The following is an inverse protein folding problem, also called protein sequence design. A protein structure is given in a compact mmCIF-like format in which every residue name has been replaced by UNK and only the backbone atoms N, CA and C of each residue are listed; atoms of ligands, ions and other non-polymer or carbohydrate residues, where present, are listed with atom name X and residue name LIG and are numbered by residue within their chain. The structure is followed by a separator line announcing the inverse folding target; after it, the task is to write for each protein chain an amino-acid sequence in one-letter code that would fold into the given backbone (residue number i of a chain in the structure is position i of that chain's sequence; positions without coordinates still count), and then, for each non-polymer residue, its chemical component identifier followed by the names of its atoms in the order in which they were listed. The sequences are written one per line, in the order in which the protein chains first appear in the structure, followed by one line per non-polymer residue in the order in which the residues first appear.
data_IF_797173597086
#
_entry.id   IF_797173597086
#
_cell.length_a   1.000
_cell.length_b   1.000
_cell.length_c   1.000
_cell.angle_alpha   90.00
_cell.angle_beta   90.00
_cell.angle_gamma   90.00
#
_symmetry.space_group_name_H-M   'P 1'
#
loop_
_entity.id
_entity.type
_entity.pdbx_description
1 polymer ?
#
# COMPACT_ATOMS: atom_id res chain seq x y z
N UNK A 1 19.85 -24.90 1.79
CA UNK A 1 19.59 -23.56 0.58
C UNK A 1 20.17 -22.24 0.94
N UNK A 2 20.83 -21.67 0.32
CA UNK A 2 21.25 -20.25 0.74
C UNK A 2 20.34 -18.97 0.74
N UNK A 3 20.22 -18.67 2.13
CA UNK A 3 18.71 -17.90 1.98
C UNK A 3 19.55 -16.67 0.88
N UNK A 4 18.44 -16.47 -0.06
CA UNK A 4 18.66 -14.82 -0.60
C UNK A 4 18.89 -13.94 -0.20
N UNK A 5 19.63 -12.89 -0.57
CA UNK A 5 19.20 -11.68 0.32
C UNK A 5 18.28 -11.11 -0.64
N UNK A 6 16.67 -11.02 0.22
CA UNK A 6 15.94 -10.00 -0.41
C UNK A 6 15.96 -8.89 0.34
N UNK A 7 15.55 -7.77 0.13
CA UNK A 7 15.60 -6.26 0.45
C UNK A 7 13.97 -6.01 0.50
N UNK A 8 13.87 -5.45 1.87
CA UNK A 8 12.58 -5.15 2.56
C UNK A 8 12.24 -3.65 2.14
N UNK A 9 11.51 -3.10 1.65
CA UNK A 9 10.98 -1.61 1.45
C UNK A 9 9.73 -1.36 1.87
N UNK A 10 9.46 -0.16 2.66
CA UNK A 10 8.12 0.10 2.85
C UNK A 10 8.07 1.51 2.53
N UNK A 11 7.06 1.62 1.67
CA UNK A 11 6.82 3.45 0.55
C UNK A 11 6.33 4.18 2.05
N UNK A 12 5.23 3.42 3.08
CA UNK A 12 5.30 4.33 4.60
C UNK A 12 6.26 4.74 5.36
N UNK A 13 7.62 4.55 4.97
CA UNK A 13 9.01 4.86 5.64
C UNK A 13 9.17 5.89 5.06
N UNK A 14 9.47 6.27 4.11
CA UNK A 14 10.15 7.01 3.37
C UNK A 14 8.64 8.56 2.88
N UNK A 15 7.65 7.83 2.43
CA UNK A 15 6.37 8.61 2.02
C UNK A 15 5.22 8.34 2.42
N UNK A 16 5.26 8.44 4.05
CA UNK A 16 4.25 7.61 4.38
C UNK A 16 3.20 8.70 4.96
N UNK A 17 2.13 8.64 4.92
CA UNK A 17 1.19 9.71 5.46
C UNK A 17 1.18 10.11 6.80
N UNK A 18 1.11 8.99 7.38
CA UNK A 18 2.03 8.95 9.16
C UNK A 18 3.22 10.11 9.85
N UNK A 19 3.70 10.42 8.44
CA UNK A 19 4.58 11.39 8.56
C UNK A 19 4.57 12.54 8.56
N UNK A 20 2.96 12.97 8.02
CA UNK A 20 1.94 14.41 7.98
C UNK A 20 1.18 14.56 8.80
N UNK A 21 1.14 15.69 9.54
CA UNK A 21 0.22 16.53 10.33
C UNK A 21 -1.24 16.53 9.11
N UNK A 22 -2.17 16.04 9.91
CA UNK A 22 -3.37 16.51 9.03
C UNK A 22 -3.59 17.79 8.01
N UNK A 23 -2.74 18.79 8.48
CA UNK A 23 -2.26 20.07 8.14
C UNK A 23 -1.54 20.23 7.06
N UNK A 24 -0.84 19.44 6.77
CA UNK A 24 0.30 18.92 6.37
C UNK A 24 -0.12 17.95 4.85
N UNK A 25 -0.92 17.23 4.90
CA UNK A 25 -0.97 16.52 4.01
C UNK A 25 -1.71 17.76 2.08
N UNK A 26 -1.28 17.46 1.51
CA UNK A 26 -1.53 17.60 -0.01
C UNK A 26 -1.17 16.78 -1.08
N UNK A 27 -1.15 16.15 -2.15
CA UNK A 27 -1.37 15.35 -2.90
C UNK A 27 -0.78 15.93 -4.12
N UNK A 28 -0.84 17.13 -4.31
CA UNK A 28 -0.24 18.09 -5.32
C UNK A 28 1.39 18.47 -4.86
N UNK A 29 1.51 18.21 -3.29
CA UNK A 29 3.43 18.57 -3.22
C UNK A 29 3.59 17.49 -2.77
N UNK A 30 3.32 16.35 -2.27
CA UNK A 30 3.74 14.93 -2.24
C UNK A 30 4.65 14.12 -2.98
N UNK A 31 5.81 13.70 -2.88
CA UNK A 31 6.25 12.96 -3.43
C UNK A 31 7.17 11.48 -3.23
N UNK A 32 6.77 11.07 -4.32
CA UNK A 32 7.84 8.75 -3.66
C UNK A 32 8.95 8.98 -4.01
N UNK A 33 9.81 10.37 -3.90
CA UNK A 33 11.51 10.38 -4.35
C UNK A 33 12.13 9.69 -3.12
N UNK A 34 11.65 9.43 -2.33
CA UNK A 34 11.97 8.58 -0.98
C UNK A 34 12.66 7.26 -1.06
N UNK A 35 11.07 6.93 -1.53
CA UNK A 35 10.82 5.60 -1.69
C UNK A 35 12.13 5.27 -2.89
N UNK A 36 12.27 5.88 -3.98
CA UNK A 36 13.21 5.37 -4.92
C UNK A 36 14.68 5.42 -4.26
N UNK A 37 15.14 6.53 -3.68
CA UNK A 37 16.21 6.43 -2.92
C UNK A 37 16.61 5.27 -2.12
N UNK A 38 15.25 5.17 -0.92
CA UNK A 38 15.43 3.42 -0.74
C UNK A 38 15.64 2.30 -1.33
N UNK A 39 15.17 2.39 -2.18
CA UNK A 39 15.30 1.22 -3.33
C UNK A 39 16.75 1.45 -4.12
N UNK A 40 17.24 2.39 -4.06
CA UNK A 40 18.86 2.51 -4.98
C UNK A 40 19.44 2.38 -3.68
N UNK A 41 19.53 2.59 -2.55
CA UNK A 41 20.14 1.76 -1.17
C UNK A 41 20.03 0.17 -1.09
N UNK A 42 19.12 -0.46 -1.64
CA UNK A 42 19.05 -1.62 -1.55
C UNK A 42 19.39 -2.25 -2.37
N UNK A 43 19.09 -1.41 -3.93
CA UNK A 43 20.54 -1.80 -4.88
C UNK A 43 21.98 -1.98 -4.26
N UNK A 44 22.47 -0.65 -3.91
CA UNK A 44 23.82 -0.46 -3.40
C UNK A 44 24.25 -2.05 -2.40
N UNK A 45 23.34 -2.15 -1.43
CA UNK A 45 23.87 -3.29 -0.80
C UNK A 45 23.68 -4.69 -1.77
N UNK A 46 23.48 -5.05 -2.74
CA UNK A 46 23.71 -5.88 -3.43
C UNK A 46 22.32 -7.21 -3.26
N UNK A 47 20.86 -6.63 -2.99
CA UNK A 47 20.04 -7.75 -2.86
C UNK A 47 19.85 -7.91 -3.98
N UNK A 48 18.90 -9.48 -3.68
CA UNK A 48 18.86 -9.99 -5.11
C UNK A 48 17.49 -10.25 -5.94
N UNK A 49 16.60 -9.46 -5.10
CA UNK A 49 15.30 -8.77 -5.31
C UNK A 49 14.73 -7.73 -4.23
N UNK A 50 13.67 -7.24 -4.55
CA UNK A 50 12.95 -5.85 -3.67
C UNK A 50 11.47 -6.42 -3.34
N UNK A 51 11.03 -6.50 -2.21
CA UNK A 51 9.50 -6.67 -1.95
C UNK A 51 9.31 -4.93 -1.05
N UNK A 52 8.33 -4.66 -1.98
CA UNK A 52 7.68 -2.87 -1.78
C UNK A 52 6.52 -2.77 -1.23
N UNK A 53 6.37 -2.58 0.29
CA UNK A 53 4.96 -2.80 0.64
C UNK A 53 4.91 -1.06 0.18
N UNK A 54 3.48 -1.39 0.23
CA UNK A 54 2.40 -0.12 -0.35
C UNK A 54 1.03 0.29 0.42
N UNK A 55 1.57 0.22 1.29
CA UNK A 55 0.50 0.72 2.65
C UNK A 55 0.94 1.44 2.82
N UNK A 56 -0.03 2.80 3.46
CA UNK A 56 -0.16 3.93 4.64
C UNK A 56 0.63 5.24 3.48
N UNK A 57 0.54 5.14 2.55
CA UNK A 57 1.40 6.13 1.26
C UNK A 57 0.47 7.51 1.56
N UNK A 58 1.17 8.60 1.71
CA UNK A 58 0.80 9.84 1.40
C UNK A 58 1.07 10.67 -0.30
N UNK A 59 1.39 9.61 -0.96
CA UNK A 59 1.82 10.45 -2.49
C UNK A 59 0.33 9.93 -3.18
N UNK A 60 0.36 10.97 -4.34
CA UNK A 60 -0.33 10.87 -5.49
C UNK A 60 0.06 10.87 -6.63
N UNK A 61 1.69 10.25 -6.81
CA UNK A 61 2.51 10.80 -7.91
C UNK A 61 2.44 9.97 -8.92
N UNK A 62 1.87 8.39 -9.18
CA UNK A 62 2.26 7.18 -10.33
C UNK A 62 3.57 6.78 -10.02
N UNK A 63 3.99 7.15 -8.49
CA UNK A 63 5.29 6.73 -8.55
C UNK A 63 6.59 7.64 -9.80
N UNK A 64 6.19 8.25 -10.04
CA UNK A 64 7.02 9.55 -10.85
C UNK A 64 8.39 9.77 -10.01
N UNK A 65 7.82 10.24 -8.67
CA UNK A 65 9.03 10.94 -7.88
C UNK A 65 10.17 9.68 -7.57
N UNK A 66 9.58 8.51 -7.27
CA UNK A 66 10.54 7.08 -7.18
C UNK A 66 11.16 6.81 -8.19
N UNK A 67 10.71 6.95 -9.70
CA UNK A 67 11.56 6.72 -10.55
C UNK A 67 12.47 7.48 -10.78
N UNK A 68 12.25 9.09 -10.48
CA UNK A 68 13.12 10.01 -11.23
C UNK A 68 14.62 9.66 -9.98
N UNK A 69 14.19 9.29 -8.88
CA UNK A 69 15.12 9.51 -8.05
C UNK A 69 16.01 8.60 -8.51
N UNK A 70 15.51 7.24 -9.63
CA UNK A 70 15.71 5.74 -9.77
C UNK A 70 16.64 5.79 -11.19
N UNK A 71 16.30 6.85 -12.12
CA UNK A 71 17.58 7.69 -12.74
C UNK A 71 16.47 7.84 -14.03
N UNK A 72 15.15 7.55 -13.89
CA UNK A 72 14.35 8.24 -14.92
C UNK A 72 14.17 9.87 -15.09
N UNK A 73 14.49 11.01 -15.87
CA UNK A 73 13.99 12.10 -16.07
C UNK A 73 12.75 12.17 -16.74
N UNK A 74 11.86 13.72 -16.26
CA UNK A 74 10.92 14.24 -16.69
C UNK A 74 11.36 15.30 -16.93
N UNK A 75 11.20 15.70 -18.65
CA UNK A 75 11.76 17.28 -19.24
C UNK A 75 10.54 17.79 -19.75
N UNK A 76 10.91 19.55 -19.61
CA UNK A 76 9.76 19.98 -20.06
C UNK A 76 9.84 20.31 -22.02
N UNK A 77 9.19 21.22 -22.36
CA UNK A 77 9.25 21.55 -23.39
C UNK A 77 10.57 22.08 -24.01
N UNK A 78 11.27 22.87 -23.37
CA UNK A 78 12.72 23.00 -23.47
C UNK A 78 14.05 22.01 -23.35
N UNK A 79 14.01 21.08 -22.46
CA UNK A 79 14.96 19.93 -22.37
C UNK A 79 15.41 20.06 -21.38
N UNK A 80 14.46 21.34 -19.80
CA UNK A 80 14.56 21.11 -19.07
C UNK A 80 14.21 20.52 -17.99
N UNK A 81 15.20 19.63 -17.26
CA UNK A 81 14.60 18.55 -16.43
C UNK A 81 13.56 19.05 -14.96
N UNK A 82 12.38 18.39 -15.06
CA UNK A 82 11.93 18.80 -13.56
C UNK A 82 12.12 17.65 -12.83
N UNK A 83 12.18 17.76 -11.55
CA UNK A 83 13.03 16.99 -10.40
C UNK A 83 12.87 17.58 -9.08
N UNK A 84 11.70 16.95 -7.67
CA UNK A 84 11.04 15.68 -8.30
C UNK A 84 10.21 15.91 -9.40
N UNK A 85 9.12 15.42 -9.75
CA UNK A 85 8.13 15.27 -10.72
C UNK A 85 6.85 15.28 -10.15
N UNK A 86 6.35 16.42 -9.18
CA UNK A 86 5.34 16.08 -8.43
C UNK A 86 4.44 16.86 -9.14
N UNK A 87 2.84 16.32 -8.38
CA UNK A 87 1.71 16.60 -9.89
C UNK A 87 1.52 17.91 -9.83
N UNK A 88 1.74 19.11 -8.81
CA UNK A 88 1.43 20.52 -9.07
C UNK A 88 2.62 21.00 -10.70
N UNK A 89 3.87 20.18 -10.22
CA UNK A 89 4.27 20.42 -11.93
C UNK A 89 4.51 19.62 -13.15
N UNK A 90 3.41 18.90 -12.72
CA UNK A 90 3.30 17.86 -13.67
C UNK A 90 2.71 18.28 -15.47
N UNK A 91 2.25 19.75 -15.35
CA UNK A 91 1.76 20.35 -17.14
C UNK A 91 2.51 20.66 -17.61
N UNK A 92 3.92 20.50 -17.09
CA UNK A 92 5.09 21.03 -17.94
C UNK A 92 5.53 20.06 -18.13
N UNK A 93 5.75 18.67 -18.15
CA UNK A 93 6.47 17.79 -18.37
C UNK A 93 5.22 17.32 -19.70
N UNK A 94 6.93 16.95 -20.53
CA UNK A 94 6.51 17.27 -21.89
C UNK A 94 7.25 15.75 -22.20
N UNK A 95 8.26 15.68 -21.74
CA UNK A 95 9.12 13.88 -22.31
C UNK A 95 9.62 13.02 -21.16
N UNK A 96 9.49 11.83 -20.41
CA UNK A 96 9.92 11.42 -20.11
C UNK A 96 11.49 10.54 -20.70
N UNK A 97 12.77 10.54 -20.26
CA UNK A 97 13.95 9.88 -20.62
C UNK A 97 14.67 9.32 -19.74
N UNK A 98 15.65 8.42 -19.97
CA UNK A 98 16.56 7.54 -19.31
C UNK A 98 15.92 6.34 -19.40
N UNK A 99 16.33 5.72 -18.58
CA UNK A 99 16.20 4.14 -18.01
C UNK A 99 16.49 4.48 -15.97
N UNK A 100 15.59 3.06 -15.71
CA UNK A 100 16.37 2.18 -14.45
C UNK A 100 17.58 1.82 -14.69
N UNK A 101 18.26 1.97 -13.13
CA UNK A 101 19.90 0.98 -13.59
C UNK A 101 19.71 -0.24 -14.03
N UNK A 102 20.40 -1.05 -14.59
CA UNK A 102 20.91 -2.26 -15.16
C UNK A 102 20.88 -3.16 -14.04
N UNK A 103 20.93 -3.12 -13.37
CA UNK A 103 21.36 -4.01 -11.92
C UNK A 103 20.06 -3.82 -11.24
N UNK A 104 19.24 -3.00 -11.48
CA UNK A 104 17.73 -3.19 -10.79
C UNK A 104 17.21 -4.93 -10.66
N UNK A 105 17.31 -5.35 -9.38
CA UNK A 105 17.10 -6.43 -9.05
C UNK A 105 15.27 -6.42 -9.54
N UNK A 106 14.95 -7.51 -9.28
CA UNK A 106 13.38 -8.31 -9.32
C UNK A 106 12.57 -7.28 -8.41
N UNK A 107 11.52 -6.61 -8.64
CA UNK A 107 11.28 -5.62 -7.69
C UNK A 107 9.30 -6.39 -7.67
N UNK A 108 8.92 -7.06 -6.30
CA UNK A 108 7.83 -7.26 -6.01
C UNK A 108 6.77 -6.27 -5.17
N UNK A 109 5.78 -6.17 -4.99
CA UNK A 109 4.99 -5.06 -4.50
C UNK A 109 4.06 -5.90 -3.55
N UNK A 110 4.22 -5.76 -2.65
CA UNK A 110 3.02 -6.02 -1.60
C UNK A 110 1.75 -5.34 -1.42
N UNK A 111 0.64 -6.26 -1.94
CA UNK A 111 -1.01 -5.14 -2.21
C UNK A 111 -1.46 -5.90 -2.40
N UNK A 112 -2.77 -5.82 -1.67
CA UNK A 112 -3.84 -6.22 -0.63
C UNK A 112 -5.21 -5.41 -1.64
N UNK A 113 -4.99 -4.55 -2.40
CA UNK A 113 -5.95 -3.67 -3.02
C UNK A 113 -6.58 -3.91 -4.56
N UNK A 114 -7.55 -3.98 -4.93
CA UNK A 114 -7.63 -4.34 -6.06
C UNK A 114 -7.90 -2.85 -7.21
N UNK A 115 -7.89 -1.58 -6.62
CA UNK A 115 -8.35 -0.37 -7.45
C UNK A 115 -7.33 -0.07 -8.25
N UNK A 116 -7.72 -0.20 -9.99
CA UNK A 116 -7.11 0.45 -10.86
C UNK A 116 -6.99 2.02 -10.76
N UNK A 117 -5.57 2.38 -11.40
CA UNK A 117 -5.16 3.81 -11.47
C UNK A 117 -6.43 5.06 -11.71
N UNK A 118 -7.10 4.59 -12.42
CA UNK A 118 -7.94 5.52 -12.79
C UNK A 118 -9.38 5.38 -12.94
N UNK A 119 -10.59 6.28 -12.54
CA UNK A 119 -11.30 6.33 -12.55
C UNK A 119 -12.66 6.22 -11.08
N UNK A 120 -13.86 6.08 -11.00
CA UNK A 120 -14.20 6.26 -9.40
C UNK A 120 -13.85 5.16 -8.48
N UNK A 121 -13.44 3.94 -9.05
CA UNK A 121 -12.75 2.91 -7.83
C UNK A 121 -11.11 2.92 -8.16
N UNK A 122 -10.29 4.21 -9.09
CA UNK A 122 -8.92 4.50 -8.82
C UNK A 122 -8.44 5.30 -8.08
N UNK A 123 -7.33 5.49 -7.96
CA UNK A 123 -6.48 6.05 -6.76
C UNK A 123 -6.57 7.11 -6.31
N UNK A 124 -6.94 8.06 -7.28
CA UNK A 124 -7.26 9.55 -6.62
C UNK A 124 -8.47 8.98 -6.01
N UNK A 125 -9.72 8.95 -6.69
CA UNK A 125 -10.79 9.00 -6.02
C UNK A 125 -11.20 8.20 -4.64
N UNK A 126 -10.41 7.37 -4.43
CA UNK A 126 -10.34 6.24 -3.44
C UNK A 126 -9.91 6.60 -2.19
N UNK A 127 -8.56 6.89 -2.60
CA UNK A 127 -7.34 7.39 -1.32
C UNK A 127 -7.01 8.97 -1.49
N UNK A 128 -7.64 9.84 -2.54
CA UNK A 128 -6.97 11.28 -2.73
C UNK A 128 -7.61 12.10 -1.47
N UNK A 129 -9.05 11.53 -1.04
CA UNK A 129 -9.42 12.82 0.17
C UNK A 129 -8.90 12.49 1.61
N UNK A 130 -7.98 11.30 2.32
CA UNK A 130 -7.20 10.78 3.12
C UNK A 130 -5.92 11.80 2.79
N UNK A 131 -5.84 11.35 1.55
CA UNK A 131 -4.46 12.78 1.90
C UNK A 131 -4.25 13.69 1.38
N UNK A 132 -5.59 14.51 1.38
CA UNK A 132 -5.78 16.35 1.52
C UNK A 132 -6.28 16.22 0.08
N UNK A 133 -6.47 15.45 -0.89
CA UNK A 133 -7.62 15.71 -2.02
C UNK A 133 -8.69 16.24 -2.10
N UNK A 134 -8.89 17.66 -2.39
CA UNK A 134 -10.83 18.02 -2.73
C UNK A 134 -11.08 17.22 -3.54
N UNK A 135 -12.34 17.25 -2.97
CA UNK A 135 -13.35 16.75 -4.66
C UNK A 135 -13.25 17.55 -5.72
N UNK A 136 -13.33 18.88 -5.29
CA UNK A 136 -13.27 19.69 -6.87
C UNK A 136 -12.48 19.39 -7.55
N UNK A 137 -10.94 19.03 -6.94
CA UNK A 137 -9.62 19.06 -7.73
C UNK A 137 -9.44 17.64 -8.24
N UNK A 138 -10.42 16.70 -7.85
CA UNK A 138 -10.08 15.25 -8.55
C UNK A 138 -10.49 14.90 -9.98
N UNK A 139 -11.41 15.85 -10.77
CA UNK A 139 -11.36 15.80 -12.33
C UNK A 139 -9.69 16.32 -12.77
N UNK A 140 -9.16 17.31 -12.70
CA UNK A 140 -7.88 17.86 -12.64
C UNK A 140 -7.27 16.63 -12.14
N UNK A 141 -7.26 15.81 -10.93
CA UNK A 141 -5.43 15.14 -10.78
C UNK A 141 -6.12 13.81 -12.02
N UNK A 142 -7.35 13.32 -11.95
CA UNK A 142 -7.50 12.10 -12.62
C UNK A 142 -6.86 12.72 -14.57
N UNK A 143 -7.46 13.83 -14.77
CA UNK A 143 -7.16 14.21 -15.95
C UNK A 143 -5.68 13.88 -16.45
N UNK A 144 -4.31 14.50 -15.31
CA UNK A 144 -3.26 14.78 -15.29
C UNK A 144 -2.61 13.62 -15.12
N UNK A 145 -2.97 12.51 -14.32
CA UNK A 145 -2.95 10.93 -13.99
C UNK A 145 -2.84 10.13 -15.46
N UNK A 146 -3.96 10.16 -16.36
CA UNK A 146 -3.88 9.67 -17.39
C UNK A 146 -2.52 10.31 -18.48
N UNK A 147 -2.60 11.62 -18.75
CA UNK A 147 -1.52 11.77 -19.45
C UNK A 147 -0.11 11.58 -19.40
N UNK A 148 0.17 11.59 -17.95
CA UNK A 148 1.04 10.96 -17.64
C UNK A 148 1.71 9.50 -18.14
N UNK A 149 0.40 8.64 -17.17
CA UNK A 149 0.42 7.02 -17.59
C UNK A 149 0.83 6.85 -18.47
N UNK A 150 0.01 7.73 -19.71
CA UNK A 150 0.02 7.90 -21.42
C UNK A 150 1.25 7.53 -21.69
N UNK A 151 2.40 9.10 -21.01
CA UNK A 151 3.43 9.14 -21.41
C UNK A 151 4.62 8.38 -21.12
N UNK A 152 4.39 7.35 -20.09
CA UNK A 152 5.10 6.79 -19.16
C UNK A 152 5.17 5.50 -19.74
N UNK A 153 3.85 5.16 -20.55
CA UNK A 153 3.82 3.89 -21.21
C UNK A 153 4.44 3.90 -22.86
N UNK A 154 4.26 5.08 -23.38
CA UNK A 154 4.72 5.10 -24.60
C UNK A 154 6.28 5.21 -24.32
N UNK A 155 6.85 5.99 -23.13
CA UNK A 155 8.49 6.01 -22.80
C UNK A 155 8.86 4.41 -22.66
N UNK A 156 8.17 3.59 -22.06
CA UNK A 156 8.36 2.03 -21.60
C UNK A 156 8.11 1.18 -22.65
N UNK A 157 7.48 1.65 -23.67
CA UNK A 157 7.07 0.62 -24.75
C UNK A 157 5.73 -0.32 -24.37
N UNK A 158 5.32 -0.02 -22.99
CA UNK A 158 3.93 -0.81 -22.24
C UNK A 158 2.50 -0.47 -22.75
N UNK A 159 2.05 -1.19 -22.99
CA UNK A 159 0.22 -1.18 -23.28
C UNK A 159 -0.22 -0.08 -22.22
N UNK A 160 -0.99 1.13 -22.61
CA UNK A 160 -2.46 1.67 -22.10
C UNK A 160 -2.93 1.28 -21.09
N UNK A 161 -3.20 -0.22 -21.15
CA UNK A 161 -4.56 -1.11 -20.74
C UNK A 161 -3.61 -1.18 -19.15
N UNK A 162 -2.10 -0.91 -18.71
CA UNK A 162 -1.74 -1.18 -17.81
C UNK A 162 -2.59 -0.68 -16.32
N UNK A 163 -2.89 0.82 -16.77
CA UNK A 163 -3.75 1.62 -16.17
C UNK A 163 -5.14 0.67 -15.13
N UNK A 164 -5.31 -0.05 -15.83
CA UNK A 164 -6.25 -0.92 -15.62
C UNK A 164 -6.59 -2.52 -14.79
N UNK A 165 -4.75 -2.47 -14.98
CA UNK A 165 -4.48 -3.57 -13.99
C UNK A 165 -5.07 -3.81 -12.27
N UNK A 166 -5.56 -4.50 -12.11
CA UNK A 166 -6.32 -4.75 -10.17
C UNK A 166 -4.67 -4.57 -9.61
N UNK A 167 -4.87 -3.29 -9.09
CA UNK A 167 -3.83 -2.67 -7.80
C UNK A 167 -2.97 -1.89 -8.24
N UNK A 168 -3.03 -1.55 -9.61
CA UNK A 168 -2.13 -0.66 -10.19
C UNK A 168 -2.51 1.14 -9.39
N UNK A 169 -3.51 1.21 -8.78
CA UNK A 169 -3.66 2.20 -8.62
C UNK A 169 -3.00 2.02 -7.32
N UNK A 170 -2.53 1.33 -6.43
CA UNK A 170 -1.91 1.01 -5.38
C UNK A 170 -0.84 1.95 -4.89
N UNK A 171 -1.02 2.79 -3.72
CA UNK A 171 0.39 4.01 -3.22
C UNK A 171 0.27 5.19 -3.99
N UNK A 172 -1.43 5.24 -4.32
CA UNK A 172 -0.98 6.62 -5.16
C UNK A 172 -0.53 6.75 -7.31
N UNK A 173 -0.52 5.23 -7.11
CA UNK A 173 0.07 4.83 -8.41
C UNK A 173 1.66 4.62 -8.49
N UNK A 174 2.07 4.34 -7.32
CA UNK A 174 3.16 4.01 -7.19
C UNK A 174 3.22 2.45 -7.99
N UNK A 175 2.54 1.53 -7.76
CA UNK A 175 2.54 0.06 -8.16
C UNK A 175 2.62 0.17 -9.49
N UNK A 176 1.45 1.20 -10.40
CA UNK A 176 1.34 1.77 -11.55
C UNK A 176 2.80 1.84 -12.44
N UNK A 177 3.84 2.87 -11.18
CA UNK A 177 4.78 3.17 -11.99
C UNK A 177 5.77 2.32 -12.20
N UNK A 178 5.93 1.40 -11.30
CA UNK A 178 6.74 0.39 -11.03
C UNK A 178 6.93 -0.97 -12.00
N UNK A 179 5.34 -1.56 -12.21
CA UNK A 179 4.80 -2.43 -13.20
C UNK A 179 5.19 -2.01 -14.39
N UNK A 180 5.23 -0.61 -15.07
CA UNK A 180 5.48 0.34 -16.25
C UNK A 180 7.06 0.38 -16.68
N UNK A 181 7.91 0.56 -15.66
CA UNK A 181 9.15 0.63 -15.43
C UNK A 181 10.10 -0.22 -15.24
N UNK A 182 9.68 -1.28 -14.25
CA UNK A 182 10.61 -2.25 -13.82
C UNK A 182 9.78 -3.62 -14.23
N UNK A 183 9.46 -3.82 -14.68
CA UNK A 183 7.96 -4.71 -14.59
C UNK A 183 7.82 -5.29 -13.32
N UNK A 184 7.39 -4.53 -12.49
CA UNK A 184 7.30 -5.43 -11.21
C UNK A 184 6.09 -6.30 -11.16
N UNK A 185 5.88 -7.34 -10.52
CA UNK A 185 4.78 -8.32 -9.89
C UNK A 185 4.19 -7.55 -8.76
N UNK A 186 2.94 -7.23 -9.14
CA UNK A 186 1.92 -7.35 -7.37
C UNK A 186 1.64 -8.69 -7.21
N UNK A 187 1.73 -8.78 -5.79
CA UNK A 187 1.92 -10.14 -4.80
C UNK A 187 1.02 -9.59 -3.77
N UNK A 188 0.26 -10.87 -3.57
CA UNK A 188 -0.84 -10.79 -2.08
C UNK A 188 -0.12 -10.61 -0.87
N UNK A 189 -0.41 -9.04 -0.12
CA UNK A 189 0.50 -8.89 0.77
C UNK A 189 0.42 -9.91 2.02
N UNK A 190 -1.21 -10.29 2.24
CA UNK A 190 -1.40 -11.27 3.54
C UNK A 190 -0.34 -12.41 3.20
N UNK A 191 -0.16 -12.80 2.20
CA UNK A 191 0.32 -14.29 1.75
C UNK A 191 1.74 -14.44 1.78
N UNK A 192 2.44 -12.86 1.47
CA UNK A 192 3.87 -13.05 1.46
C UNK A 192 4.24 -12.93 3.29
N UNK A 193 2.95 -12.46 3.88
CA UNK A 193 3.71 -12.33 5.52
C UNK A 193 3.73 -13.39 5.65
N UNK A 194 2.36 -13.69 5.45
CA UNK A 194 2.45 -15.46 6.15
C UNK A 194 3.32 -16.14 5.68
N UNK A 195 4.08 -16.60 4.88
CA UNK A 195 5.02 -17.08 3.84
C UNK A 195 6.72 -16.39 5.14
N UNK A 196 6.66 -15.47 5.11
CA UNK A 196 7.82 -14.87 5.56
C UNK A 196 7.89 -15.57 7.05
N UNK A 197 6.84 -15.20 8.08
CA UNK A 197 6.84 -15.36 9.45
C UNK A 197 6.36 -17.30 9.36
N UNK A 198 6.60 -17.87 8.65
CA UNK A 198 5.77 -19.27 8.70
C UNK A 198 4.93 -19.41 9.33
N UNK A 199 3.59 -18.55 8.94
CA UNK A 199 2.71 -18.31 9.83
C UNK A 199 2.07 -20.33 10.27
N UNK A 200 1.53 -20.50 8.62
CA UNK A 200 1.32 -22.31 8.85
C UNK A 200 1.78 -23.06 9.94
N UNK A 201 3.22 -22.93 10.10
CA UNK A 201 3.80 -23.93 11.25
C UNK A 201 3.55 -23.59 12.77
N UNK A 202 3.38 -22.15 12.55
CA UNK A 202 3.29 -21.43 14.09
C UNK A 202 1.11 -22.13 13.79
N UNK A 203 0.20 -21.64 13.06
CA UNK A 203 -0.87 -22.04 13.64
C UNK A 203 -0.76 -23.73 13.81
N UNK A 204 -0.37 -24.40 13.36
CA UNK A 204 0.03 -25.66 13.40
C UNK A 204 -0.03 -26.51 14.99
N UNK A 205 1.53 -25.78 15.46
CA UNK A 205 1.67 -25.94 16.80
C UNK A 205 0.85 -24.63 17.73
N UNK A 206 -0.51 -24.05 17.48
CA UNK A 206 -0.71 -23.10 18.64
C UNK A 206 -2.11 -23.98 18.72
N UNK A 207 -2.37 -24.05 20.20
CA UNK A 207 -4.27 -24.44 20.68
C UNK A 207 -5.64 -22.86 20.04
N UNK A 208 -4.54 -21.96 20.30
CA UNK A 208 -5.62 -20.64 20.41
C UNK A 208 -4.76 -19.75 19.41
N UNK A 209 -5.38 -19.02 19.03
CA UNK A 209 -5.24 -17.65 17.42
C UNK A 209 -5.71 -16.72 17.80
N UNK A 210 -4.97 -15.61 18.35
CA UNK A 210 -4.94 -14.29 18.53
C UNK A 210 -5.24 -13.46 17.30
N UNK A 211 -6.18 -12.73 17.21
CA UNK A 211 -5.37 -11.39 16.21
C UNK A 211 -7.29 -10.23 16.10
N UNK A 212 -6.53 -9.22 15.62
CA UNK A 212 -7.78 -8.44 15.29
C UNK A 212 -7.32 -7.02 14.36
N UNK A 213 -8.54 -6.19 14.19
CA UNK A 213 -7.91 -5.09 13.75
C UNK A 213 -9.27 -3.95 13.76
N UNK A 214 -9.58 -2.52 13.24
CA UNK A 214 -10.32 -2.09 13.81
C UNK A 214 -11.74 -2.06 13.49
N UNK A 215 -11.96 -2.89 12.54
CA UNK A 215 -13.39 -3.01 11.99
C UNK A 215 -13.28 -4.31 11.79
N UNK A 216 -14.12 -5.53 12.33
CA UNK A 216 -14.39 -6.97 11.52
C UNK A 216 -15.52 -7.05 11.35
N UNK A 217 -15.72 -8.09 9.95
CA UNK A 217 -17.15 -7.39 9.35
C UNK A 217 -16.98 -8.65 8.26
N UNK A 218 -17.83 -8.93 7.87
CA UNK A 218 -17.91 -10.25 6.76
C UNK A 218 -16.60 -10.60 5.47
N UNK A 219 -16.38 -9.18 5.10
CA UNK A 219 -15.40 -8.76 4.70
C UNK A 219 -13.74 -9.47 4.78
N UNK A 220 -14.09 -9.04 6.51
CA UNK A 220 -12.34 -9.54 7.01
C UNK A 220 -12.08 -11.27 6.56
N UNK A 221 -13.27 -11.99 6.53
CA UNK A 221 -12.74 -13.10 6.73
C UNK A 221 -12.79 -13.41 4.83
N UNK A 222 -12.62 -12.97 4.23
CA UNK A 222 -12.83 -13.11 3.08
C UNK A 222 -10.94 -12.55 2.44
N UNK A 223 -9.98 -12.73 3.01
CA UNK A 223 -8.84 -12.88 2.68
C UNK A 223 -8.07 -11.60 2.92
N UNK A 224 -8.04 -10.72 4.23
CA UNK A 224 -7.47 -9.69 4.58
C UNK A 224 -6.80 -9.86 5.49
N UNK A 225 -5.31 -9.40 5.73
CA UNK A 225 -4.89 -9.15 7.14
C UNK A 225 -5.48 -10.37 7.97
N UNK A 226 -5.89 -9.51 9.44
CA UNK A 226 -6.31 -10.40 10.52
C UNK A 226 -7.48 -11.50 10.45
N UNK A 227 -8.45 -11.29 9.23
CA UNK A 227 -9.37 -11.87 8.93
C UNK A 227 -8.79 -13.29 8.20
N UNK A 228 -8.43 -12.82 6.99
CA UNK A 228 -7.33 -13.87 6.85
C UNK A 228 -6.79 -15.06 8.12
N UNK A 229 -6.04 -14.38 8.54
CA UNK A 229 -5.38 -15.44 9.72
C UNK A 229 -6.30 -15.68 10.36
N UNK A 230 -7.61 -15.47 10.99
CA UNK A 230 -8.49 -15.86 11.63
C UNK A 230 -9.17 -16.98 10.56
N UNK A 231 -9.74 -17.14 9.82
CA UNK A 231 -10.12 -17.72 8.46
C UNK A 231 -9.28 -19.11 8.24
N UNK A 232 -8.09 -19.33 8.45
CA UNK A 232 -6.96 -19.95 8.28
C UNK A 232 -6.63 -20.86 9.36
N UNK A 233 -6.69 -20.17 10.35
CA UNK A 233 -7.07 -21.05 12.17
C UNK A 233 -7.93 -21.58 11.82
N UNK A 234 -9.55 -21.01 11.13
CA UNK A 234 -10.58 -21.65 11.63
C UNK A 234 -10.49 -23.22 10.99
N UNK A 235 -10.15 -23.22 9.50
CA UNK A 235 -9.77 -24.37 8.86
C UNK A 235 -9.15 -25.33 9.69
N UNK A 236 -8.01 -25.09 10.52
CA UNK A 236 -6.81 -25.37 10.73
C UNK A 236 -7.66 -26.25 12.03
N UNK A 237 -9.21 -26.03 12.92
CA UNK A 237 -9.82 -26.20 13.52
C UNK A 237 -9.70 -25.81 15.31
N UNK A 238 -8.70 -24.53 15.00
CA UNK A 238 -7.84 -23.86 16.28
C UNK A 238 -9.26 -23.06 16.76
N UNK A 239 -8.80 -22.99 18.23
CA UNK A 239 -9.83 -21.74 18.74
C UNK A 239 -9.58 -20.15 18.74
N UNK A 240 -10.12 -19.31 18.12
CA UNK A 240 -9.69 -18.39 17.45
C UNK A 240 -9.90 -16.99 18.37
N UNK A 241 -9.37 -16.27 18.66
CA UNK A 241 -10.40 -14.43 19.38
C UNK A 241 -9.76 -13.50 18.63
N UNK A 242 -10.83 -12.83 18.16
CA UNK A 242 -10.89 -11.74 17.46
C UNK A 242 -10.83 -10.55 18.14
N UNK A 243 -10.16 -9.79 18.68
CA UNK A 243 -10.31 -8.22 19.20
C UNK A 243 -10.63 -7.29 18.29
N UNK A 244 -11.85 -6.44 17.98
CA UNK A 244 -12.07 -5.34 17.29
C UNK A 244 -12.37 -4.15 17.67
N UNK A 245 -12.29 -2.85 17.23
CA UNK A 245 -12.73 -1.75 17.77
C UNK A 245 -14.40 -2.01 17.76
N UNK A 246 -15.14 -2.43 16.41
CA UNK A 246 -16.41 -2.82 16.05
C UNK A 246 -16.29 -4.49 15.45
N UNK A 247 -17.77 -4.73 15.66
CA UNK A 247 -17.56 -5.92 15.26
C UNK A 247 -19.12 -6.10 14.06
N UNK A 248 -19.28 -6.56 13.26
CA UNK A 248 -20.75 -6.88 12.13
C UNK A 248 -20.09 -7.77 11.16
N UNK A 249 -20.73 -9.15 11.93
CA UNK A 249 -20.56 -10.35 11.42
C UNK A 249 -22.27 -11.02 11.01
N UNK A 250 -22.46 -11.27 9.94
CA UNK A 250 -23.43 -11.96 9.66
C UNK A 250 -23.98 -13.12 10.23
N UNK A 251 -22.78 -14.22 10.38
CA UNK A 251 -22.64 -15.04 11.00
C UNK A 251 -21.24 -15.39 11.19
N UNK A 252 -21.28 -16.23 12.92
CA UNK A 252 -20.11 -16.23 13.39
C UNK A 252 -19.64 -17.98 13.82
N UNK A 253 -18.51 -18.18 12.79
CA UNK A 253 -18.49 -19.64 12.95
C UNK A 253 -18.35 -20.57 14.35
N UNK A 254 -18.38 -21.52 14.88
CA UNK A 254 -18.45 -21.99 16.03
C UNK A 254 -16.00 -22.23 15.85
N UNK A 255 -16.30 -21.72 17.30
CA UNK A 255 -14.64 -21.16 17.72
C UNK A 255 -14.00 -20.73 17.31
N UNK A 256 -14.84 -19.34 16.91
CA UNK A 256 -14.58 -18.01 16.55
C UNK A 256 -15.57 -17.13 17.71
N UNK A 257 -14.28 -16.58 18.69
CA UNK A 257 -14.85 -15.69 19.62
C UNK A 257 -14.76 -14.02 19.53
N UNK A 258 -15.63 -13.23 19.77
CA UNK A 258 -15.53 -11.91 19.23
C UNK A 258 -15.78 -11.10 20.18
N UNK A 259 -14.60 -10.31 20.02
CA UNK A 259 -14.17 -8.92 21.51
C UNK A 259 -14.69 -7.58 20.63
N UNK A 260 -15.53 -7.14 21.19
CA UNK A 260 -15.80 -5.56 20.88
C UNK A 260 -15.12 -5.00 21.88
N UNK A 261 -14.09 -3.67 21.47
CA UNK A 261 -13.44 -3.35 22.55
C UNK A 261 -13.66 -1.84 22.76
N UNK A 262 -14.17 -1.48 21.75
CA UNK A 262 -14.92 0.29 22.03
C UNK A 262 -16.18 0.06 22.82
N UNK A 263 -16.71 0.73 23.51
CA UNK A 263 -17.61 0.79 24.12
C UNK A 263 -18.90 1.62 23.20
N UNK A 264 -20.25 1.40 23.34
CA UNK A 264 -21.08 1.83 22.54
C UNK A 264 -21.15 3.57 22.06
N UNK A 265 -20.66 4.22 23.83
CA UNK A 265 -21.06 5.69 23.60
C UNK A 265 -20.00 5.79 23.39
N UNK A 266 -18.61 5.33 23.12
CA UNK A 266 -17.35 6.25 22.78
C UNK A 266 -17.63 6.69 21.10
N UNK A 267 -17.21 8.39 20.81
CA UNK A 267 -16.83 8.40 19.87
C UNK A 267 -15.49 7.81 18.76
N UNK A 268 -15.56 7.30 17.93
CA UNK A 268 -14.36 7.00 16.71
C UNK A 268 -12.76 7.49 17.35
N UNK A 269 -12.95 9.04 17.13
CA UNK A 269 -11.95 9.35 17.59
C UNK A 269 -11.15 9.22 19.47
N UNK A 270 -12.14 9.21 19.76
CA UNK A 270 -11.61 8.89 21.46
C UNK A 270 -11.33 7.20 21.26
N UNK A 271 -11.95 6.20 20.47
CA UNK A 271 -11.46 4.89 20.44
C UNK A 271 -10.09 4.53 20.31
N UNK A 272 -9.74 5.50 18.73
CA UNK A 272 -8.47 4.93 18.68
C UNK A 272 -7.40 5.94 19.33
N UNK A 273 -7.97 6.89 19.76
CA UNK A 273 -6.61 7.81 21.33
C UNK A 273 -6.64 6.78 22.46
N UNK A 274 -7.42 5.25 22.84
CA UNK A 274 -7.41 4.74 24.02
C UNK A 274 -7.73 3.54 23.25
N UNK A 275 -7.27 2.99 21.98
CA UNK A 275 -7.53 1.82 21.61
C UNK A 275 -6.01 0.88 22.07
N UNK A 276 -4.95 1.49 22.66
CA UNK A 276 -3.91 0.17 23.30
C UNK A 276 -4.80 -0.08 24.61
N UNK A 277 -5.37 1.35 25.66
CA UNK A 277 -6.21 0.46 27.04
C UNK A 277 -7.23 -0.20 26.42
N UNK A 278 -8.14 0.41 25.95
CA UNK A 278 -9.68 -0.39 25.74
C UNK A 278 -8.53 -1.64 25.29
N UNK A 279 -7.71 -2.58 24.50
CA UNK A 279 -7.28 -3.64 23.37
C UNK A 279 -7.06 -4.38 25.52
N UNK A 280 -6.08 -3.77 25.76
CA UNK A 280 -4.82 -4.20 26.85
C UNK A 280 -6.40 -4.74 28.18
N UNK A 281 -7.37 -3.96 28.35
CA UNK A 281 -8.50 -4.32 29.37
C UNK A 281 -9.00 -5.05 28.86
N UNK A 282 -9.41 -5.51 28.08
CA UNK A 282 -10.52 -6.46 27.12
C UNK A 282 -9.44 -8.12 27.01
N UNK A 283 -8.37 -8.31 26.51
CA UNK A 283 -7.39 -9.00 27.11
C UNK A 283 -7.51 -9.47 28.33
N UNK A 284 -7.51 -8.88 29.28
CA UNK A 284 -7.09 -9.50 30.56
C UNK A 284 -8.33 -9.64 31.45
N UNK A 285 -9.47 -8.98 30.74
CA UNK A 285 -10.52 -9.40 31.19
C UNK A 285 -11.50 -10.94 30.78
N UNK A 286 -10.37 -11.47 29.99
CA UNK A 286 -10.68 -12.89 28.92
C UNK A 286 -10.02 -14.00 29.11
N UNK A 287 -8.43 -13.55 29.66
CA UNK A 287 -6.92 -14.58 29.99
C UNK A 287 -6.63 -13.86 31.04
#
# INVERSE_FOLDING_TARGET
EAATAGGVSDTATASGLALLEDEERDPWHTTSYGTGELINSAIELGVEAILLGVGGSATNDLGLGALNAMGLSFLDQNGDAISPPIPDTWSQISTPTGTLPANTPPIHIACDVDNPLLGPNGAAAIYGPQKGLLAADLPRMEAASERLAALLCDHQGKPHGTINTPGAGAAGGIAFGFMTAADAQLLPGADFVAAWFDVESHLASSDIVITGEGRFDDSSLRGKGPGALAARALELNKTVHVFAGQIDLTSVPEKLHLHAITPAEMSLKEAFRSASQLLTSAINDKF
#
